data_IF_981417779862
#
_entry.id   IF_981417779862
#
_cell.length_a   1.000
_cell.length_b   1.000
_cell.length_c   1.000
_cell.angle_alpha   90.00
_cell.angle_beta   90.00
_cell.angle_gamma   90.00
#
_symmetry.space_group_name_H-M   'P 1'
#
loop_
_entity.id
_entity.type
_entity.pdbx_description
1 polymer ?
#
# COMPACT_ATOMS: atom_id res chain seq x y z
N UNK A 1 -0.54 -10.41 14.91
CA UNK A 1 0.78 -10.85 14.63
C UNK A 1 0.55 -12.13 13.97
N UNK A 2 0.98 -11.97 12.66
CA UNK A 2 0.59 -13.53 12.00
C UNK A 2 1.58 -13.60 11.23
N UNK A 3 2.34 -14.81 10.71
CA UNK A 3 3.47 -15.32 9.98
C UNK A 3 3.39 -14.35 8.67
N UNK A 4 2.62 -13.75 7.92
CA UNK A 4 2.36 -12.78 6.88
C UNK A 4 3.18 -14.03 5.58
N UNK A 5 2.01 -14.39 4.88
CA UNK A 5 2.49 -15.41 4.42
C UNK A 5 2.45 -14.71 2.52
N UNK A 6 3.28 -15.20 1.67
CA UNK A 6 3.50 -14.13 0.52
C UNK A 6 3.11 -15.25 -0.66
N UNK A 7 2.57 -15.07 -1.74
CA UNK A 7 2.43 -16.39 -2.82
C UNK A 7 3.60 -15.89 -4.05
N UNK A 8 4.48 -16.93 -4.25
CA UNK A 8 5.95 -16.20 -4.89
C UNK A 8 5.31 -17.56 -5.98
N UNK A 9 5.99 -17.15 -7.28
CA UNK A 9 5.82 -17.61 -8.58
C UNK A 9 7.03 -17.71 -9.38
N UNK A 10 7.32 -18.46 -9.68
CA UNK A 10 8.41 -18.84 -11.13
C UNK A 10 8.23 -17.79 -12.21
N UNK A 11 9.33 -16.83 -12.28
CA UNK A 11 9.24 -16.46 -13.93
C UNK A 11 9.33 -17.55 -14.81
N UNK A 12 8.28 -17.11 -16.05
CA UNK A 12 8.55 -18.28 -17.12
C UNK A 12 9.57 -18.62 -18.29
N UNK A 13 10.41 -17.32 -17.60
CA UNK A 13 12.20 -16.78 -18.67
C UNK A 13 13.09 -17.58 -18.31
N UNK A 14 13.22 -17.11 -16.57
CA UNK A 14 14.72 -17.27 -15.98
C UNK A 14 14.49 -18.25 -14.80
N UNK A 15 12.86 -18.69 -14.23
CA UNK A 15 13.19 -19.66 -13.20
C UNK A 15 13.05 -18.87 -11.92
N UNK A 16 13.31 -17.63 -11.56
CA UNK A 16 13.28 -17.28 -10.38
C UNK A 16 12.41 -16.93 -9.89
N UNK A 17 11.55 -16.81 -8.62
CA UNK A 17 10.73 -17.27 -7.38
C UNK A 17 10.59 -15.50 -6.95
N UNK A 18 9.42 -14.87 -7.47
CA UNK A 18 9.28 -13.27 -6.94
C UNK A 18 7.64 -13.16 -6.40
N UNK A 19 7.44 -12.44 -5.75
CA UNK A 19 6.09 -11.81 -5.55
C UNK A 19 5.67 -11.01 -6.79
N UNK A 20 3.99 -11.19 -7.27
CA UNK A 20 3.89 -10.04 -8.31
C UNK A 20 3.32 -9.04 -7.52
N UNK A 21 4.15 -7.95 -8.19
CA UNK A 21 3.97 -6.14 -7.64
C UNK A 21 3.30 -5.83 -8.68
N UNK A 22 2.46 -4.35 -8.04
CA UNK A 22 2.34 -3.26 -9.29
C UNK A 22 3.05 -2.59 -9.75
N UNK A 23 4.30 -2.42 -9.14
CA UNK A 23 5.23 -1.76 -9.80
C UNK A 23 5.65 -2.46 -11.19
N UNK A 24 5.76 -3.57 -10.78
CA UNK A 24 6.04 -4.46 -11.87
C UNK A 24 5.16 -4.57 -13.52
N UNK A 25 3.87 -3.89 -13.07
CA UNK A 25 3.15 -3.58 -14.37
C UNK A 25 3.05 -2.52 -14.71
N UNK A 26 4.03 -2.51 -16.32
CA UNK A 26 3.76 -1.65 -17.65
C UNK A 26 3.32 -1.46 -18.65
N UNK A 27 3.09 -0.56 -19.10
CA UNK A 27 2.62 -0.13 -20.64
C UNK A 27 2.79 0.96 -20.90
N UNK A 28 2.73 0.80 -22.67
CA UNK A 28 3.22 1.86 -23.05
C UNK A 28 2.62 3.24 -22.96
N UNK A 29 2.69 4.56 -24.16
CA UNK A 29 2.48 5.44 -23.98
C UNK A 29 2.65 6.17 -25.52
N UNK A 30 1.68 6.61 -26.24
CA UNK A 30 1.94 6.92 -27.47
C UNK A 30 2.71 8.15 -27.40
N UNK A 31 3.76 8.22 -28.71
CA UNK A 31 4.34 9.51 -28.79
C UNK A 31 3.41 10.62 -29.11
N UNK A 32 3.59 11.28 -28.32
CA UNK A 32 2.83 12.57 -28.63
C UNK A 32 3.69 13.93 -29.51
N UNK A 33 2.95 14.08 -30.29
CA UNK A 33 3.82 15.36 -31.63
C UNK A 33 3.95 16.78 -30.50
N UNK A 34 4.72 17.07 -31.09
CA UNK A 34 5.59 18.46 -30.06
C UNK A 34 4.18 19.83 -29.71
N UNK A 35 3.73 19.48 -28.60
CA UNK A 35 2.97 19.87 -27.93
C UNK A 35 1.62 19.20 -28.13
N UNK A 36 1.29 17.54 -27.55
CA UNK A 36 0.39 16.90 -27.61
C UNK A 36 0.88 16.11 -26.25
N UNK A 37 0.31 15.95 -25.61
CA UNK A 37 0.18 14.71 -24.40
C UNK A 37 0.40 13.89 -25.24
N UNK A 38 1.21 12.69 -23.95
CA UNK A 38 1.20 11.24 -24.39
C UNK A 38 -0.04 10.83 -23.88
N UNK A 39 -0.85 9.81 -24.84
CA UNK A 39 -1.76 9.37 -24.32
C UNK A 39 -1.51 7.54 -23.93
N UNK A 40 -1.24 7.53 -23.00
CA UNK A 40 -1.66 5.92 -22.33
C UNK A 40 -2.03 4.86 -23.06
N UNK A 41 -1.63 4.01 -23.03
CA UNK A 41 -2.09 2.74 -24.03
C UNK A 41 -2.13 1.46 -23.09
N UNK A 42 -3.01 1.14 -22.26
CA UNK A 42 -3.42 0.15 -21.42
C UNK A 42 -3.69 -0.70 -21.66
N UNK A 43 -4.11 -0.84 -23.08
CA UNK A 43 -4.12 -2.99 -23.94
C UNK A 43 -2.76 -2.99 -23.99
N UNK A 44 -1.65 -2.40 -23.95
CA UNK A 44 -0.36 -2.88 -24.31
C UNK A 44 -0.01 -3.45 -22.98
N UNK A 45 -0.06 -3.57 -21.72
CA UNK A 45 -0.38 -3.75 -20.38
C UNK A 45 0.53 -5.12 -20.52
N UNK A 46 1.30 -5.30 -19.48
CA UNK A 46 2.28 -6.45 -19.53
C UNK A 46 3.11 -6.37 -18.23
N UNK A 47 3.78 -7.52 -17.34
CA UNK A 47 4.50 -7.62 -16.58
C UNK A 47 5.84 -7.92 -16.75
N UNK A 48 6.58 -7.03 -15.67
CA UNK A 48 8.20 -7.74 -16.09
C UNK A 48 8.74 -8.05 -15.57
N UNK A 49 9.82 -8.84 -15.15
CA UNK A 49 10.01 -9.59 -13.98
C UNK A 49 11.63 -8.63 -13.71
N UNK A 50 10.96 -8.69 -12.06
CA UNK A 50 12.25 -8.08 -11.70
C UNK A 50 14.14 -8.31 -11.29
N UNK A 51 13.74 -9.94 -11.82
CA UNK A 51 15.28 -10.15 -11.84
C UNK A 51 16.16 -10.54 -13.09
N UNK A 52 15.15 -10.78 -14.13
CA UNK A 52 16.09 -10.83 -15.74
C UNK A 52 14.93 -9.98 -16.45
N UNK A 53 14.27 -8.76 -16.20
CA UNK A 53 13.64 -7.91 -17.08
C UNK A 53 12.65 -8.56 -17.88
N UNK A 54 12.65 -9.43 -18.41
CA UNK A 54 11.22 -10.44 -19.71
C UNK A 54 10.07 -9.92 -19.04
N UNK A 55 9.80 -9.78 -20.34
CA UNK A 55 7.73 -9.39 -20.35
C UNK A 55 7.11 -10.62 -20.10
N UNK A 56 5.98 -10.44 -19.44
CA UNK A 56 4.80 -11.68 -19.12
C UNK A 56 4.06 -11.03 -19.74
N UNK A 57 3.17 -11.96 -21.06
CA UNK A 57 1.79 -11.65 -21.09
C UNK A 57 0.90 -12.48 -19.99
N UNK A 58 -0.33 -12.08 -20.33
CA UNK A 58 -1.37 -12.86 -19.26
C UNK A 58 -1.55 -14.12 -19.38
N UNK A 59 -1.23 -14.73 -20.17
CA UNK A 59 -1.18 -16.50 -20.76
C UNK A 59 -0.11 -17.00 -19.62
N UNK A 60 1.38 -16.18 -20.04
CA UNK A 60 2.41 -16.90 -19.26
C UNK A 60 1.56 -16.74 -17.87
N UNK A 61 1.54 -15.54 -17.58
CA UNK A 61 1.00 -14.91 -15.92
C UNK A 61 -0.19 -15.73 -15.65
N UNK A 62 -0.80 -16.29 -16.18
CA UNK A 62 -1.99 -17.30 -15.52
C UNK A 62 -1.20 -18.40 -15.64
N UNK A 63 -0.32 -19.02 -16.33
CA UNK A 63 0.28 -20.40 -16.54
C UNK A 63 1.48 -20.65 -14.88
N UNK A 64 2.45 -19.15 -14.99
CA UNK A 64 3.11 -19.28 -13.84
C UNK A 64 2.42 -19.25 -12.58
N UNK A 65 1.40 -18.60 -12.07
CA UNK A 65 0.60 -19.04 -10.65
C UNK A 65 0.23 -20.01 -10.02
N UNK A 66 -0.05 -20.79 -11.59
CA UNK A 66 -0.23 -22.32 -10.76
C UNK A 66 0.94 -23.31 -10.26
N UNK A 67 2.30 -22.79 -10.24
CA UNK A 67 3.65 -23.20 -9.61
C UNK A 67 3.83 -22.42 -9.25
N UNK A 68 3.31 -21.44 -8.38
CA UNK A 68 3.54 -21.04 -7.25
C UNK A 68 3.36 -21.53 -6.12
N UNK A 69 3.86 -21.19 -4.75
CA UNK A 69 3.74 -21.50 -3.50
C UNK A 69 4.00 -20.23 -2.33
N UNK A 70 3.12 -21.06 -1.01
CA UNK A 70 3.00 -19.71 0.25
C UNK A 70 4.74 -19.83 0.88
N UNK A 71 4.76 -18.48 0.85
CA UNK A 71 6.65 -18.46 2.25
C UNK A 71 5.98 -17.69 2.95
N UNK A 72 6.54 -18.38 4.41
CA UNK A 72 5.83 -17.08 5.57
C UNK A 72 7.36 -16.29 5.38
N UNK A 73 7.20 -15.26 6.12
CA UNK A 73 8.04 -13.81 6.30
C UNK A 73 8.26 -14.00 7.69
N UNK A 74 6.99 -14.55 8.61
CA UNK A 74 7.64 -14.53 10.10
C UNK A 74 7.33 -15.87 10.68
N UNK A 75 8.10 -16.70 11.62
CA UNK A 75 7.71 -17.82 12.22
C UNK A 75 6.39 -17.75 12.74
N UNK A 76 5.54 -19.12 12.52
CA UNK A 76 4.29 -19.35 12.33
C UNK A 76 4.43 -19.80 14.33
N UNK A 77 3.38 -18.69 14.76
CA UNK A 77 2.63 -18.91 16.17
C UNK A 77 1.56 -19.17 16.40
N UNK A 78 0.69 -18.56 15.92
CA UNK A 78 -0.35 -19.26 16.26
C UNK A 78 -1.84 -18.63 14.96
N UNK A 79 -1.37 -17.54 13.77
CA UNK A 79 -2.34 -17.04 13.08
C UNK A 79 -1.07 -17.05 11.81
N UNK A 80 -2.09 -17.97 10.80
CA UNK A 80 -1.44 -17.56 9.37
C UNK A 80 -2.32 -16.77 8.44
N UNK A 81 -1.42 -15.79 8.25
CA UNK A 81 -1.60 -14.41 7.54
C UNK A 81 -1.35 -14.49 5.72
N UNK A 82 -2.06 -13.92 5.20
CA UNK A 82 -2.42 -14.74 4.00
C UNK A 82 -2.58 -13.06 2.88
N UNK A 83 -2.04 -12.38 1.94
CA UNK A 83 -1.82 -11.50 0.99
C UNK A 83 -2.07 -11.90 -0.50
N UNK A 84 -2.73 -11.49 -1.19
CA UNK A 84 -2.97 -11.57 -2.70
C UNK A 84 -3.38 -10.42 -2.86
N UNK A 85 -2.64 -9.85 -4.29
CA UNK A 85 -3.54 -8.62 -5.02
C UNK A 85 -4.17 -9.11 -6.04
N UNK A 86 -4.84 -8.61 -6.82
CA UNK A 86 -5.32 -9.12 -8.03
C UNK A 86 -4.76 -9.26 -9.34
N UNK A 87 -3.30 -9.09 -8.89
CA UNK A 87 -2.22 -9.67 -10.21
C UNK A 87 -2.23 -10.82 -10.40
N UNK A 88 -2.72 -11.90 -9.29
CA UNK A 88 -2.47 -12.96 -9.20
C UNK A 88 -4.06 -13.79 -9.62
N UNK A 89 -5.00 -12.83 -10.40
CA UNK A 89 -6.40 -13.37 -11.05
C UNK A 89 -5.90 -13.70 -12.05
N UNK A 90 -6.77 -15.38 -12.45
CA UNK A 90 -6.25 -15.90 -13.93
C UNK A 90 -7.83 -15.61 -14.74
N UNK A 91 -8.71 -14.49 -13.90
CA UNK A 91 -9.96 -13.61 -14.58
C UNK A 91 -9.24 -12.35 -15.07
N UNK A 92 -8.25 -11.81 -14.47
CA UNK A 92 -8.39 -10.27 -14.57
C UNK A 92 -7.01 -10.24 -15.49
N UNK A 93 -7.57 -9.38 -16.57
CA UNK A 93 -6.19 -9.17 -17.31
C UNK A 93 -5.60 -7.77 -16.95
N UNK A 94 -3.58 -7.16 -17.19
CA UNK A 94 -3.48 -6.43 -16.90
C UNK A 94 -4.03 -4.99 -17.53
N UNK A 95 -4.50 -5.62 -18.97
CA UNK A 95 -4.88 -4.09 -19.24
C UNK A 95 -6.11 -3.50 -18.49
N UNK A 96 -7.20 -4.12 -17.85
CA UNK A 96 -8.02 -3.68 -16.92
C UNK A 96 -7.75 -3.12 -16.21
N UNK A 97 -6.68 -3.50 -15.37
CA UNK A 97 -6.02 -2.68 -14.47
C UNK A 97 -5.58 -1.71 -14.28
N UNK A 98 -4.43 -2.19 -15.42
CA UNK A 98 -3.99 -0.50 -15.99
C UNK A 98 -5.03 0.41 -16.28
N UNK A 99 -6.32 0.20 -16.93
CA UNK A 99 -7.28 1.38 -16.88
C UNK A 99 -8.01 1.90 -15.83
N UNK A 100 -8.25 0.80 -15.04
CA UNK A 100 -9.04 1.12 -13.48
C UNK A 100 -7.93 1.97 -12.96
N UNK A 101 -6.55 1.61 -12.72
CA UNK A 101 -5.63 2.48 -11.82
C UNK A 101 -6.04 3.99 -12.92
N UNK A 102 -5.63 4.16 -14.30
CA UNK A 102 -5.23 5.25 -14.71
C UNK A 102 -6.84 6.31 -14.35
N UNK A 103 -7.98 5.45 -14.87
CA UNK A 103 -9.42 5.89 -13.87
C UNK A 103 -9.09 6.91 -12.75
N UNK A 104 -8.68 5.69 -11.64
CA UNK A 104 -8.38 6.07 -10.66
C UNK A 104 -7.88 7.30 -10.25
N UNK A 105 -6.63 7.78 -10.91
CA UNK A 105 -5.85 8.95 -10.77
C UNK A 105 -6.70 9.91 -11.38
N UNK A 106 -7.49 9.74 -12.58
CA UNK A 106 -8.14 10.53 -12.89
C UNK A 106 -9.53 11.33 -11.80
N UNK A 107 -10.04 10.49 -11.39
CA UNK A 107 -10.80 10.78 -10.29
C UNK A 107 -10.53 11.04 -9.16
N UNK A 108 -9.19 11.13 -8.48
CA UNK A 108 -8.39 11.65 -7.41
C UNK A 108 -8.33 10.44 -6.14
N UNK A 109 -8.08 11.39 -5.01
CA UNK A 109 -7.45 10.35 -3.77
C UNK A 109 -8.63 9.26 -3.17
N UNK A 110 -9.70 9.34 -3.09
CA UNK A 110 -10.73 8.58 -2.71
C UNK A 110 -11.08 7.15 -3.68
N UNK A 111 -10.68 7.25 -4.84
CA UNK A 111 -10.46 6.23 -6.09
C UNK A 111 -9.21 5.70 -5.96
N UNK A 112 -8.17 6.64 -6.03
CA UNK A 112 -7.61 5.66 -5.85
C UNK A 112 -6.82 4.99 -4.48
N UNK A 113 -7.55 5.44 -3.53
CA UNK A 113 -7.43 4.96 -2.08
C UNK A 113 -8.27 3.48 -2.43
N UNK A 114 -9.17 3.14 -3.05
CA UNK A 114 -10.13 2.45 -2.96
C UNK A 114 -9.36 1.29 -4.19
N UNK A 115 -8.46 1.42 -5.32
CA UNK A 115 -7.90 0.65 -5.92
C UNK A 115 -6.41 -0.01 -5.47
N UNK A 116 -5.94 1.28 -4.50
CA UNK A 116 -5.09 0.16 -3.79
C UNK A 116 -5.67 -0.50 -2.60
N UNK A 117 -6.49 -0.61 -1.86
CA UNK A 117 -7.06 -0.94 -0.83
C UNK A 117 -7.70 -2.61 -1.48
N UNK A 118 -8.38 -2.26 -2.51
CA UNK A 118 -8.97 -3.56 -3.01
C UNK A 118 -8.81 -4.63 -4.42
N UNK A 119 -7.83 -3.68 -4.97
CA UNK A 119 -7.12 -4.43 -6.26
C UNK A 119 -5.70 -4.79 -6.13
N UNK A 120 -5.16 -3.87 -5.22
CA UNK A 120 -3.80 -4.33 -4.55
C UNK A 120 -3.21 -4.97 -2.97
N UNK A 121 -4.73 -4.84 -2.54
CA UNK A 121 -4.82 -5.47 -0.46
C UNK A 121 -3.71 -4.52 -0.16
N UNK A 122 -3.32 -3.71 -0.29
CA UNK A 122 -2.75 -2.92 0.31
C UNK A 122 -3.11 -1.37 1.03
N UNK A 123 -2.83 -0.97 2.39
CA UNK A 123 -3.18 -0.42 3.09
C UNK A 123 -2.80 1.29 2.33
N UNK A 124 -3.49 2.21 1.97
CA UNK A 124 -3.36 3.35 1.48
C UNK A 124 -2.93 4.66 2.37
N UNK A 125 -1.99 5.26 2.73
CA UNK A 125 -1.47 5.82 3.05
C UNK A 125 -1.44 7.14 2.53
N UNK A 126 -2.21 7.78 2.90
CA UNK A 126 -2.64 9.56 2.54
C UNK A 126 -1.02 10.46 3.71
N UNK A 127 -0.32 10.26 2.18
CA UNK A 127 0.91 11.30 2.25
C UNK A 127 0.66 12.88 2.16
N UNK A 128 -0.46 13.12 3.62
CA UNK A 128 -0.28 14.67 4.05
C UNK A 128 0.92 15.03 4.38
N UNK A 129 0.88 16.48 4.48
CA UNK A 129 1.67 17.17 5.34
C UNK A 129 1.24 17.15 6.95
N UNK A 130 1.51 15.88 7.12
CA UNK A 130 2.04 15.62 8.64
C UNK A 130 2.76 15.77 9.31
N UNK A 131 2.77 16.97 10.09
CA UNK A 131 4.32 16.99 10.24
C UNK A 131 5.21 16.18 10.78
N UNK A 132 6.92 16.12 10.39
CA UNK A 132 7.45 14.76 10.87
C UNK A 132 7.09 14.17 12.28
N UNK A 133 6.64 13.26 12.96
CA UNK A 133 6.65 12.47 14.09
C UNK A 133 7.55 13.37 14.99
N UNK A 134 9.00 12.88 14.51
CA UNK A 134 10.62 14.06 15.00
C UNK A 134 10.03 15.35 16.05
N UNK A 135 9.48 16.06 14.90
CA UNK A 135 9.24 17.65 14.94
C UNK A 135 8.22 17.65 16.37
N UNK A 136 7.35 16.67 16.38
CA UNK A 136 6.58 16.86 17.39
C UNK A 136 7.25 16.04 18.80
N UNK A 137 8.08 15.26 18.57
CA UNK A 137 8.48 14.58 19.21
C UNK A 137 9.64 15.39 20.22
N UNK A 138 10.39 16.14 19.49
CA UNK A 138 11.47 16.82 19.73
C UNK A 138 11.00 18.17 20.70
N UNK A 139 9.32 18.53 20.15
CA UNK A 139 9.39 19.71 21.01
C UNK A 139 8.72 19.41 22.35
N UNK A 140 8.52 18.18 22.52
CA UNK A 140 7.71 17.47 24.00
C UNK A 140 8.62 17.92 25.14
N UNK A 141 7.89 18.79 26.37
CA UNK A 141 8.56 19.38 27.21
C UNK A 141 8.46 17.95 28.66
N UNK A 142 9.42 18.32 29.06
CA UNK A 142 9.98 17.35 30.46
C UNK A 142 8.82 17.65 31.69
N UNK A 143 7.70 17.13 31.83
CA UNK A 143 7.49 17.16 33.11
C UNK A 143 6.89 16.28 33.92
N UNK A 144 6.69 16.31 35.17
CA UNK A 144 5.84 15.00 35.93
C UNK A 144 4.44 14.56 35.12
N UNK A 145 3.99 13.44 35.17
CA UNK A 145 2.63 12.76 34.77
C UNK A 145 1.97 13.29 36.06
N UNK A 146 0.56 13.81 35.45
CA UNK A 146 -0.64 14.33 36.57
C UNK A 146 -0.33 16.17 36.84
N UNK A 147 0.82 16.50 36.55
CA UNK A 147 1.23 18.04 36.69
C UNK A 147 0.04 18.70 35.50
N UNK A 148 0.26 19.86 35.79
CA UNK A 148 -0.27 20.54 34.33
C UNK A 148 1.09 21.78 34.11
N UNK A 149 1.78 21.61 33.13
CA UNK A 149 2.63 22.83 32.93
C UNK A 149 2.08 24.14 33.36
N UNK A 150 2.97 25.23 33.93
CA UNK A 150 2.74 26.77 34.36
C UNK A 150 1.99 27.33 33.24
N UNK A 151 2.40 27.01 31.58
CA UNK A 151 1.52 27.81 30.82
C UNK A 151 0.49 27.57 30.58
N UNK A 152 -0.78 26.17 31.54
CA UNK A 152 -1.76 25.67 31.28
C UNK A 152 -2.94 26.66 32.05
N UNK A 153 -3.74 26.95 31.09
CA UNK A 153 -5.12 27.82 31.31
C UNK A 153 -6.28 26.99 31.68
N UNK A 154 -6.62 26.70 30.95
CA UNK A 154 -7.72 25.34 31.39
C UNK A 154 -7.50 23.74 30.67
N UNK A 155 -7.79 22.91 31.16
CA UNK A 155 -7.78 21.56 30.65
C UNK A 155 -8.89 20.98 29.55
N UNK A 156 -8.38 19.88 28.72
CA UNK A 156 -9.78 19.05 28.22
C UNK A 156 -9.89 17.95 28.52
N UNK A 157 -10.40 17.04 28.65
CA UNK A 157 -9.99 15.46 28.46
C UNK A 157 -10.77 14.87 27.73
N UNK A 158 -10.46 13.78 26.84
CA UNK A 158 -11.07 12.77 25.99
C UNK A 158 -10.83 11.68 26.75
N UNK A 159 -12.09 10.70 26.44
CA UNK A 159 -12.08 9.22 27.30
C UNK A 159 -12.37 8.52 25.89
N UNK A 160 -12.18 7.25 25.36
CA UNK A 160 -11.97 6.36 24.81
C UNK A 160 -12.61 4.96 25.76
N UNK A 161 -13.39 4.45 25.63
CA UNK A 161 -13.73 3.05 26.49
C UNK A 161 -13.62 1.51 25.33
N UNK A 162 -12.88 1.05 25.72
CA UNK A 162 -12.66 -0.01 25.04
C UNK A 162 -13.09 -1.30 25.71
N UNK A 163 -13.21 -2.56 24.59
CA UNK A 163 -13.81 -3.65 25.64
C UNK A 163 -12.87 -4.22 27.11
N UNK A 164 -11.83 -3.72 26.96
CA UNK A 164 -10.67 -4.39 28.21
C UNK A 164 -10.32 -2.95 28.81
N UNK A 165 -9.81 -1.51 28.30
CA UNK A 165 -10.00 -0.80 29.15
C UNK A 165 -10.26 0.51 28.65
N UNK A 166 -9.57 1.64 29.33
CA UNK A 166 -10.15 3.18 29.69
C UNK A 166 -8.96 3.40 28.97
N UNK A 167 -9.11 3.82 28.19
CA UNK A 167 -8.24 5.31 27.56
C UNK A 167 -8.32 6.45 27.63
N UNK A 168 -7.82 7.54 28.36
CA UNK A 168 -7.77 8.70 28.96
C UNK A 168 -6.97 9.68 28.34
N UNK A 169 -7.17 10.89 27.63
CA UNK A 169 -5.56 11.95 27.44
C UNK A 169 -6.74 13.24 27.85
N UNK A 170 -5.51 13.65 28.36
CA UNK A 170 -5.99 14.94 29.01
C UNK A 170 -4.93 16.05 28.72
N UNK A 171 -5.42 17.19 28.13
CA UNK A 171 -4.70 18.47 27.03
C UNK A 171 -5.29 19.58 28.43
N UNK A 172 -3.68 20.11 28.10
CA UNK A 172 -3.67 21.34 28.79
C UNK A 172 -3.82 22.55 28.03
N UNK A 173 -4.51 23.56 27.92
CA UNK A 173 -4.26 24.65 26.39
C UNK A 173 -3.85 25.57 27.59
N UNK A 174 -2.86 26.73 26.55
CA UNK A 174 -2.36 28.13 27.47
C UNK A 174 -2.29 28.87 26.04
N UNK A 175 -1.78 30.18 26.57
CA UNK A 175 -1.61 30.73 25.49
C UNK A 175 -0.53 30.71 24.52
N UNK A 176 0.01 31.19 23.34
CA UNK A 176 0.70 31.46 22.11
C UNK A 176 0.99 32.46 22.75
#
# INVERSE_FOLDING_TARGET
NSDKRRYWVPCPHCGEYQILRWEQVHWEKSSGKKGQESKHLPETAHYVCEHCGDTWSDPQRWATIHLGEWRAENPFVDTAGFHLNEIYSPWIKLEKMAREFLSAREHGEEAMKTFINTSLGEVFEIRGEAPEWERIYNRREDYPIGTVPEGGLFLTAGADVQRDRIEVEVVAWGRQ
#
